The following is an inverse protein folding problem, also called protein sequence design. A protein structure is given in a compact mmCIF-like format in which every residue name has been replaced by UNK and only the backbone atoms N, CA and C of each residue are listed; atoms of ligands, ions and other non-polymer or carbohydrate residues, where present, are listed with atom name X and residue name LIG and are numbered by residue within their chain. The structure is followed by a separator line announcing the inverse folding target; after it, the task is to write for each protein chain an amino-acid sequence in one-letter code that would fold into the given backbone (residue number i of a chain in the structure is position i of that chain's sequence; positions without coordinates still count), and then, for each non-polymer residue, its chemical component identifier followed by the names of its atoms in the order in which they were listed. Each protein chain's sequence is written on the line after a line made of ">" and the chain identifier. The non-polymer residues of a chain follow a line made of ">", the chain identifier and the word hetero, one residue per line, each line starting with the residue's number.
data_IF_630099388444
#
_entry.id   IF_630099388444
#
_cell.length_a   1.000
_cell.length_b   1.000
_cell.length_c   1.000
_cell.angle_alpha   90.00
_cell.angle_beta   90.00
_cell.angle_gamma   90.00
#
_symmetry.space_group_name_H-M   'P 1'
#
loop_
_entity.id
_entity.type
_entity.pdbx_description
1 polymer ?
#
# COMPACT_ATOMS: atom_id res chain seq x y z
N UNK A 1 2.55 11.06 -64.50
CA UNK A 1 2.09 10.10 -63.36
C UNK A 1 2.99 10.74 -61.90
N UNK A 2 1.70 11.54 -61.25
CA UNK A 2 2.30 12.13 -60.06
C UNK A 2 1.78 10.97 -59.08
N UNK A 3 2.76 10.45 -58.15
CA UNK A 3 2.47 9.61 -56.94
C UNK A 3 2.20 10.89 -55.46
N UNK A 4 1.06 11.06 -54.75
CA UNK A 4 1.30 11.76 -53.62
C UNK A 4 2.35 11.35 -52.84
N UNK A 5 3.49 11.87 -51.91
CA UNK A 5 4.16 11.56 -50.74
C UNK A 5 3.33 11.79 -49.79
N UNK A 6 3.13 10.26 -49.13
CA UNK A 6 2.46 10.78 -47.63
C UNK A 6 3.33 11.07 -46.70
N UNK A 7 2.81 12.45 -46.16
CA UNK A 7 3.30 13.21 -45.06
C UNK A 7 3.04 12.46 -43.54
N UNK A 8 4.01 11.56 -43.42
CA UNK A 8 3.88 10.96 -42.07
C UNK A 8 3.35 12.61 -41.42
N UNK A 9 1.95 11.90 -40.81
CA UNK A 9 1.35 12.69 -38.77
C UNK A 9 2.49 12.49 -37.96
N UNK A 10 3.47 13.33 -37.16
CA UNK A 10 4.13 13.61 -36.52
C UNK A 10 3.12 13.68 -35.30
N UNK A 11 3.62 12.18 -34.63
CA UNK A 11 3.09 11.38 -33.10
C UNK A 11 3.07 12.99 -32.02
N UNK A 12 1.56 13.20 -31.75
CA UNK A 12 1.52 14.32 -30.52
C UNK A 12 1.96 14.15 -29.57
N UNK A 13 3.00 13.13 -29.11
CA UNK A 13 3.41 12.63 -28.24
C UNK A 13 4.71 12.47 -27.95
N UNK A 14 5.52 13.41 -29.12
CA UNK A 14 6.76 13.54 -29.10
C UNK A 14 7.19 14.78 -28.23
N UNK A 15 6.60 15.77 -27.68
CA UNK A 15 7.19 16.91 -26.81
C UNK A 15 7.78 16.68 -26.02
N UNK A 16 8.50 16.42 -25.07
CA UNK A 16 9.29 15.40 -24.14
C UNK A 16 9.12 15.88 -22.68
N UNK A 17 8.74 17.91 -22.91
CA UNK A 17 8.59 18.44 -21.35
C UNK A 17 7.34 18.58 -21.25
N UNK A 18 6.47 18.61 -21.93
CA UNK A 18 5.24 18.79 -21.53
C UNK A 18 4.63 17.66 -20.89
N UNK A 19 4.86 16.64 -21.44
CA UNK A 19 4.54 14.91 -20.81
C UNK A 19 5.04 14.98 -19.44
N UNK A 20 5.80 15.89 -18.70
CA UNK A 20 6.45 15.65 -17.02
C UNK A 20 5.68 15.95 -16.21
N UNK A 21 4.96 17.26 -16.54
CA UNK A 21 4.19 18.00 -15.78
C UNK A 21 2.64 17.53 -15.76
N UNK A 22 1.66 17.39 -16.60
CA UNK A 22 0.34 17.31 -16.43
C UNK A 22 0.10 16.14 -17.16
N UNK A 23 0.79 14.89 -17.46
CA UNK A 23 0.47 13.66 -18.08
C UNK A 23 -1.29 13.19 -17.01
N UNK A 24 -0.78 13.17 -16.00
CA UNK A 24 -2.07 12.53 -14.91
C UNK A 24 -3.64 13.46 -14.82
N UNK A 25 -3.24 14.51 -15.60
CA UNK A 25 -4.59 15.30 -15.88
C UNK A 25 -5.84 14.70 -16.77
N UNK A 26 -5.38 14.09 -17.97
CA UNK A 26 -6.33 13.14 -18.44
C UNK A 26 -5.89 12.12 -18.72
N UNK A 27 -4.98 11.14 -18.10
CA UNK A 27 -5.24 10.19 -17.74
C UNK A 27 -5.88 9.07 -17.39
N UNK A 28 -6.45 8.17 -18.54
CA UNK A 28 -7.26 7.06 -17.76
C UNK A 28 -7.01 6.02 -16.78
N UNK A 29 -6.67 6.09 -15.35
CA UNK A 29 -5.97 4.97 -14.47
C UNK A 29 -7.08 4.15 -14.72
N UNK A 30 -6.43 2.63 -14.63
CA UNK A 30 -6.51 1.62 -14.02
C UNK A 30 -6.61 1.18 -13.09
N UNK A 31 -7.22 1.26 -11.39
CA UNK A 31 -7.03 0.88 -10.40
C UNK A 31 -7.17 -1.05 -10.57
N UNK A 32 -6.28 -2.02 -9.59
CA UNK A 32 -5.65 -3.22 -9.95
C UNK A 32 -5.77 -3.88 -8.56
N UNK A 33 -6.30 -4.52 -8.07
CA UNK A 33 -5.90 -5.58 -6.73
C UNK A 33 -5.40 -6.72 -7.16
N UNK A 34 -4.25 -7.27 -7.19
CA UNK A 34 -3.29 -7.80 -7.49
C UNK A 34 -4.12 -9.89 -7.18
N UNK A 35 -4.67 -9.34 -6.37
CA UNK A 35 -5.54 -10.75 -5.43
C UNK A 35 -6.30 -11.01 -6.27
N UNK A 36 -6.98 -10.61 -6.65
CA UNK A 36 -8.60 -10.93 -7.67
C UNK A 36 -8.15 -10.36 -8.90
N UNK A 37 -7.00 -10.28 -9.37
CA UNK A 37 -7.08 -9.36 -11.32
C UNK A 37 -6.47 -10.94 -11.80
N UNK A 38 -5.64 -11.32 -11.77
CA UNK A 38 -5.25 -12.74 -12.72
C UNK A 38 -4.58 -13.59 -11.90
N UNK A 39 -4.64 -14.74 -12.10
CA UNK A 39 -4.07 -15.74 -11.41
C UNK A 39 -2.70 -16.26 -12.36
N UNK A 40 -1.44 -15.98 -12.36
CA UNK A 40 -0.29 -16.46 -13.64
C UNK A 40 -0.05 -17.99 -12.85
N UNK A 41 -0.40 -18.54 -11.81
CA UNK A 41 0.23 -19.75 -11.38
C UNK A 41 -0.78 -20.71 -11.05
N UNK A 42 -2.04 -20.60 -11.40
CA UNK A 42 -2.73 -21.66 -10.72
C UNK A 42 -3.17 -21.80 -9.66
N UNK A 43 -2.88 -20.69 -8.88
CA UNK A 43 -3.27 -21.24 -7.49
C UNK A 43 -4.71 -20.57 -6.48
N UNK A 44 -5.03 -19.94 -7.43
CA UNK A 44 -6.48 -19.26 -7.14
C UNK A 44 -6.61 -18.16 -6.63
N UNK A 45 -5.16 -17.67 -6.71
CA UNK A 45 -4.86 -15.87 -5.83
C UNK A 45 -4.44 -15.58 -7.46
N UNK A 46 -4.44 -14.23 -7.48
CA UNK A 46 -4.12 -13.59 -8.51
C UNK A 46 -2.47 -12.60 -7.82
N UNK A 47 -1.79 -13.03 -8.98
CA UNK A 47 -0.14 -12.63 -8.99
C UNK A 47 0.44 -11.77 -9.89
N UNK A 48 1.89 -11.06 -9.37
CA UNK A 48 2.46 -10.30 -10.49
C UNK A 48 2.46 -10.91 -11.66
N UNK A 49 2.80 -12.18 -12.30
CA UNK A 49 2.77 -12.71 -13.30
C UNK A 49 0.87 -13.00 -13.66
N UNK A 50 0.61 -13.23 -13.53
CA UNK A 50 -0.80 -12.95 -14.13
C UNK A 50 -1.49 -11.48 -14.60
N UNK A 51 -0.63 -10.26 -13.86
CA UNK A 51 -0.92 -9.16 -13.61
C UNK A 51 -0.16 -8.46 -15.12
N UNK A 52 0.93 -9.30 -15.44
CA UNK A 52 1.43 -9.05 -16.06
C UNK A 52 1.45 -9.33 -17.54
N UNK A 53 0.97 -10.78 -17.59
CA UNK A 53 0.32 -11.36 -18.57
C UNK A 53 -0.64 -10.19 -19.33
N UNK A 54 -1.93 -9.57 -18.75
CA UNK A 54 -1.98 -8.59 -19.09
C UNK A 54 -2.18 -7.54 -19.67
N UNK A 55 -1.06 -7.09 -19.27
CA UNK A 55 -0.77 -5.62 -20.24
C UNK A 55 -0.85 -5.47 -21.76
N UNK A 56 -0.71 -6.21 -22.64
CA UNK A 56 -1.10 -6.11 -23.75
C UNK A 56 -2.52 -5.85 -23.63
N UNK A 57 -3.31 -6.30 -22.94
CA UNK A 57 -4.75 -6.07 -22.83
C UNK A 57 -5.08 -5.14 -22.47
N UNK A 58 -4.73 -4.32 -21.19
CA UNK A 58 -4.66 -3.21 -20.68
C UNK A 58 -4.05 -2.09 -21.40
N UNK A 59 -3.00 -2.20 -22.66
CA UNK A 59 -2.65 -1.47 -23.47
C UNK A 59 -3.56 -1.47 -24.58
N UNK A 60 -4.29 -2.28 -24.60
CA UNK A 60 -5.32 -2.32 -26.06
C UNK A 60 -6.69 -1.71 -25.87
N UNK A 61 -7.03 -1.83 -23.84
CA UNK A 61 -8.02 -0.70 -23.89
C UNK A 61 -7.79 0.71 -23.55
N UNK A 62 -6.26 1.30 -23.80
CA UNK A 62 -6.13 2.79 -23.61
C UNK A 62 -5.83 3.41 -22.48
N UNK A 63 -5.62 2.50 -21.08
CA UNK A 63 -5.02 3.42 -20.17
C UNK A 63 -3.79 3.68 -20.43
N UNK A 64 -3.30 4.62 -19.66
CA UNK A 64 -2.16 5.76 -19.32
C UNK A 64 -1.27 5.09 -18.36
N UNK A 65 -1.66 4.34 -16.99
CA UNK A 65 -1.40 4.03 -15.79
C UNK A 65 -1.86 2.81 -15.45
N UNK A 66 -1.62 2.51 -14.64
CA UNK A 66 -2.25 1.08 -13.13
C UNK A 66 -1.98 1.88 -12.33
N UNK A 67 -3.37 1.89 -11.58
CA UNK A 67 -2.96 1.64 -9.82
C UNK A 67 -2.78 0.60 -8.99
N UNK A 68 -1.93 -0.04 -8.64
CA UNK A 68 -2.03 -1.16 -7.46
C UNK A 68 -2.55 -0.92 -5.93
N UNK A 69 -3.28 -1.54 -5.73
CA UNK A 69 -3.40 -1.92 -3.91
C UNK A 69 -1.73 -2.39 -3.60
N UNK A 70 -2.27 -2.06 -2.42
CA UNK A 70 -0.92 -2.83 -1.60
C UNK A 70 -0.35 -4.01 -2.05
N UNK A 71 0.77 -4.31 -2.61
CA UNK A 71 1.44 -5.56 -2.87
C UNK A 71 2.73 -5.91 -1.89
N UNK A 72 2.89 -5.31 -0.85
CA UNK A 72 3.51 -5.69 0.45
C UNK A 72 3.08 -6.83 0.99
N UNK A 73 4.19 -7.87 2.07
CA UNK A 73 3.41 -8.61 2.93
C UNK A 73 3.06 -8.28 4.07
N UNK A 74 1.64 -8.58 4.03
CA UNK A 74 0.52 -8.31 4.81
C UNK A 74 -0.31 -9.64 5.71
N UNK A 75 -0.69 -9.43 7.29
CA UNK A 75 -1.53 -10.63 7.55
C UNK A 75 -2.71 -10.72 7.17
N UNK A 76 -3.13 -9.72 6.19
CA UNK A 76 -4.68 -9.33 5.29
C UNK A 76 -5.66 -8.96 6.19
N UNK A 77 -5.10 -8.57 7.42
CA UNK A 77 -5.99 -8.11 8.20
C UNK A 77 -7.39 -6.87 7.67
N UNK A 78 -6.44 -6.07 6.94
CA UNK A 78 -7.29 -4.62 5.92
C UNK A 78 -6.83 -4.94 4.31
N UNK A 79 -6.99 -6.65 4.19
CA UNK A 79 -6.77 -6.32 2.41
C UNK A 79 -5.44 -6.01 1.93
N UNK A 80 -4.50 -6.11 2.55
CA UNK A 80 -3.04 -6.04 2.36
C UNK A 80 -2.87 -4.43 2.92
N UNK A 81 -4.00 -3.38 3.47
CA UNK A 81 -3.23 -2.09 3.91
C UNK A 81 -3.05 -2.25 5.19
N UNK A 82 -2.79 -3.38 5.43
CA UNK A 82 -1.69 -3.40 7.19
C UNK A 82 -0.92 -4.60 6.52
N UNK A 83 0.19 -3.35 6.42
CA UNK A 83 1.43 -3.53 6.04
C UNK A 83 2.76 -3.92 7.15
N UNK A 84 3.24 -5.05 6.99
CA UNK A 84 4.34 -5.60 7.99
C UNK A 84 5.39 -5.77 7.00
N UNK A 85 5.77 -5.22 6.22
CA UNK A 85 7.29 -5.04 5.31
C UNK A 85 6.69 -4.12 4.08
N UNK A 86 7.14 -2.85 4.56
CA UNK A 86 6.97 -1.94 3.19
C UNK A 86 8.58 -2.20 2.08
N UNK A 87 9.56 -2.94 2.10
CA UNK A 87 10.60 -3.45 1.39
C UNK A 87 10.89 -4.20 0.35
N UNK A 88 9.31 -5.65 0.94
CA UNK A 88 9.37 -6.68 -0.38
C UNK A 88 7.53 -6.57 -0.74
N UNK A 89 7.62 -7.58 -1.80
CA UNK A 89 6.33 -8.17 -2.24
C UNK A 89 6.29 -9.23 -1.71
N UNK A 90 4.59 -9.29 -1.11
CA UNK A 90 4.30 -10.42 -0.51
C UNK A 90 4.42 -11.33 -1.47
N UNK A 91 4.93 -12.87 -0.84
CA UNK A 91 5.51 -13.86 -1.17
C UNK A 91 4.17 -14.38 -2.36
N UNK A 92 2.53 -14.42 -1.80
CA UNK A 92 1.91 -14.92 -2.43
C UNK A 92 1.65 -13.71 -4.14
N UNK A 93 1.88 -13.25 -4.15
CA UNK A 93 1.88 -11.93 -5.31
C UNK A 93 3.24 -12.23 -5.99
N UNK A 94 4.35 -12.91 -5.58
CA UNK A 94 5.67 -12.78 -6.45
C UNK A 94 6.94 -12.39 -5.95
N UNK A 95 7.85 -11.53 -6.16
CA UNK A 95 8.94 -11.08 -5.97
C UNK A 95 9.04 -9.82 -5.96
N UNK A 96 10.10 -9.17 -5.75
CA UNK A 96 10.44 -8.08 -6.69
C UNK A 96 11.45 -8.12 -7.48
N UNK A 97 12.05 -8.73 -7.80
CA UNK A 97 11.94 -9.46 -9.51
C UNK A 97 11.06 -9.60 -10.41
N UNK A 98 9.67 -10.19 -10.43
CA UNK A 98 8.90 -9.93 -10.64
C UNK A 98 7.88 -8.52 -10.84
N UNK A 99 8.05 -7.79 -9.97
CA UNK A 99 7.60 -6.40 -10.16
C UNK A 99 8.39 -5.34 -10.72
N UNK A 100 9.94 -5.39 -10.95
CA UNK A 100 10.38 -4.86 -11.60
C UNK A 100 10.11 -5.06 -12.94
N UNK A 101 9.73 -6.64 -13.32
CA UNK A 101 9.84 -7.38 -14.51
C UNK A 101 8.37 -6.40 -14.85
N UNK A 102 7.51 -6.62 -14.39
CA UNK A 102 5.94 -5.93 -14.73
C UNK A 102 6.34 -4.27 -14.91
N UNK A 103 6.86 -3.46 -14.13
CA UNK A 103 7.40 -2.26 -14.36
C UNK A 103 7.74 -2.08 -15.68
N UNK A 104 8.77 -2.88 -16.02
CA UNK A 104 9.72 -2.57 -17.44
C UNK A 104 8.85 -3.03 -18.40
N UNK A 105 8.11 -4.16 -17.85
CA UNK A 105 6.96 -4.37 -19.30
C UNK A 105 5.70 -3.59 -19.88
N UNK A 106 5.31 -2.64 -18.63
CA UNK A 106 4.26 -1.99 -18.39
C UNK A 106 5.02 -0.66 -19.18
N UNK A 107 5.91 0.00 -18.83
CA UNK A 107 6.58 0.77 -19.23
C UNK A 107 7.01 0.81 -20.69
N UNK A 108 7.42 -0.36 -21.45
CA UNK A 108 6.84 -0.62 -22.59
C UNK A 108 6.27 -0.60 -23.63
N UNK A 109 5.23 -0.58 -23.13
CA UNK A 109 3.64 -0.75 -23.10
C UNK A 109 3.40 1.12 -23.38
N UNK A 110 4.13 1.41 -23.11
CA UNK A 110 3.39 3.09 -22.65
C UNK A 110 2.93 3.64 -21.11
N UNK A 111 2.62 2.61 -20.50
CA UNK A 111 1.63 2.37 -19.07
C UNK A 111 2.78 2.82 -17.95
N UNK A 112 2.23 3.27 -17.26
CA UNK A 112 3.11 3.89 -15.97
C UNK A 112 2.42 3.28 -14.87
N UNK A 113 3.54 2.84 -13.52
CA UNK A 113 2.72 2.50 -12.54
C UNK A 113 2.62 3.36 -11.18
N UNK A 114 1.81 3.39 -10.74
CA UNK A 114 1.65 3.89 -9.48
C UNK A 114 1.00 2.76 -8.41
N UNK A 115 1.68 3.13 -7.18
CA UNK A 115 1.67 1.99 -6.24
C UNK A 115 1.63 2.65 -5.11
N UNK A 116 0.64 1.96 -4.16
CA UNK A 116 0.17 2.88 -2.89
C UNK A 116 0.84 2.70 -2.27
N UNK A 117 1.12 3.98 -1.05
CA UNK A 117 2.05 4.43 0.00
C UNK A 117 1.13 4.30 1.52
N UNK A 118 1.18 3.63 2.15
CA UNK A 118 0.42 3.61 3.61
C UNK A 118 1.41 4.31 4.49
N UNK A 119 1.59 5.27 4.73
CA UNK A 119 2.32 5.91 5.47
C UNK A 119 1.70 6.75 7.13
N UNK A 120 0.57 6.01 7.51
CA UNK A 120 -0.63 6.64 8.34
C UNK A 120 -0.23 5.50 9.79
N UNK A 121 0.03 4.39 9.24
CA UNK A 121 0.00 3.12 10.35
C UNK A 121 0.78 1.96 9.55
N UNK A 122 1.29 1.09 10.44
CA UNK A 122 1.88 -0.39 9.80
C UNK A 122 0.80 -1.11 10.16
N UNK A 123 1.36 -2.86 10.08
CA UNK A 123 0.65 -4.01 10.61
C UNK A 123 1.26 -4.09 11.93
N UNK A 124 0.13 -4.55 13.08
CA UNK A 124 0.39 -4.82 14.24
C UNK A 124 1.78 -5.98 14.31
N UNK A 125 2.15 -6.82 13.05
CA UNK A 125 3.28 -7.46 13.02
C UNK A 125 4.10 -6.78 12.44
N UNK A 126 4.52 -5.86 12.07
CA UNK A 126 5.15 -4.86 11.58
C UNK A 126 6.53 -4.97 12.65
N UNK A 127 8.11 -5.06 12.45
CA UNK A 127 8.94 -5.21 13.53
C UNK A 127 9.01 -3.88 14.52
N UNK A 128 8.63 -2.85 13.91
CA UNK A 128 9.07 -1.81 14.87
C UNK A 128 7.51 -1.77 15.91
N UNK A 129 6.43 -2.38 15.79
CA UNK A 129 5.42 -2.29 16.70
C UNK A 129 5.74 -3.35 17.18
N UNK A 130 5.98 -4.79 17.09
CA UNK A 130 6.33 -5.52 18.08
C UNK A 130 7.84 -5.42 18.88
N UNK A 131 8.72 -4.68 18.31
CA UNK A 131 9.63 -3.87 19.40
C UNK A 131 9.29 -2.62 19.92
N UNK A 132 8.02 -2.22 19.44
CA UNK A 132 7.73 -1.25 20.44
C UNK A 132 7.26 -1.68 21.82
N UNK A 133 6.11 -2.54 21.81
CA UNK A 133 5.39 -3.53 22.63
C UNK A 133 6.73 -4.29 23.72
N UNK A 134 7.85 -4.77 22.82
CA UNK A 134 8.67 -6.16 24.29
C UNK A 134 9.45 -4.20 24.33
N UNK A 135 9.65 -3.43 23.98
CA UNK A 135 10.78 -1.93 24.58
C UNK A 135 9.37 -1.20 25.59
N UNK A 136 8.80 -1.31 26.02
CA UNK A 136 7.46 -0.55 26.72
C UNK A 136 7.87 0.52 27.11
N UNK A 137 7.24 1.54 27.88
CA UNK A 137 6.85 3.04 28.00
C UNK A 137 8.02 3.52 28.19
N UNK A 138 7.80 4.17 27.92
CA UNK A 138 9.25 5.42 27.23
C UNK A 138 10.23 5.15 26.69
N UNK A 139 10.50 4.09 25.86
CA UNK A 139 11.04 3.40 25.01
C UNK A 139 11.22 4.59 23.88
N UNK A 140 12.68 4.70 23.28
CA UNK A 140 12.58 5.32 21.32
C UNK A 140 11.72 4.01 20.70
N UNK A 141 11.34 2.80 20.92
CA UNK A 141 10.77 2.57 19.92
C UNK A 141 9.50 2.34 19.70
N UNK A 142 8.74 2.68 21.37
CA UNK A 142 7.31 2.65 21.75
C UNK A 142 7.08 4.37 21.04
N UNK A 143 7.98 5.60 20.98
CA UNK A 143 7.92 6.93 20.38
C UNK A 143 7.53 6.72 19.14
N UNK A 144 7.71 5.88 18.40
CA UNK A 144 7.34 5.41 16.87
C UNK A 144 6.12 5.59 16.85
N UNK A 145 4.92 5.68 17.55
CA UNK A 145 3.52 5.30 17.11
C UNK A 145 2.93 6.08 18.36
N UNK A 146 1.88 6.27 18.37
CA UNK A 146 0.77 7.07 19.28
C UNK A 146 0.46 6.05 20.51
N UNK A 147 0.92 6.61 21.44
CA UNK A 147 0.61 5.82 22.82
C UNK A 147 0.54 6.64 23.88
N UNK A 148 -0.90 6.26 24.68
CA UNK A 148 -1.05 7.58 25.76
C UNK A 148 -1.43 6.65 26.78
N UNK A 149 -1.30 7.08 27.97
CA UNK A 149 -1.97 6.61 29.15
C UNK A 149 -3.27 6.91 28.93
N UNK A 150 -4.40 5.22 30.11
CA UNK A 150 -5.84 5.33 29.76
C UNK A 150 -6.31 6.39 30.19
N UNK A 151 -7.49 6.49 30.75
CA UNK A 151 -8.30 7.48 32.01
C UNK A 151 -8.87 6.76 33.16
N UNK A 152 -9.36 7.25 34.19
CA UNK A 152 -10.00 6.35 35.07
C UNK A 152 -8.33 6.17 36.44
N UNK A 153 -9.07 5.86 37.47
CA UNK A 153 -8.14 5.10 38.65
C UNK A 153 -7.35 4.17 37.95
N UNK A 154 -6.97 3.54 37.38
CA UNK A 154 -6.27 2.14 36.55
C UNK A 154 -6.28 2.43 35.09
N UNK A 155 -6.54 3.77 34.74
CA UNK A 155 -6.07 3.42 32.76
C UNK A 155 -7.04 2.62 32.32
N UNK A 156 -7.93 2.00 32.45
CA UNK A 156 -8.87 1.07 32.21
C UNK A 156 -9.94 1.59 31.26
N UNK A 157 -10.05 3.12 30.95
CA UNK A 157 -10.92 3.94 29.82
C UNK A 157 -10.04 4.73 28.70
N UNK A 158 -10.55 4.13 27.42
CA UNK A 158 -9.27 5.33 26.38
C UNK A 158 -8.69 6.55 26.98
N UNK A 159 -7.87 6.84 26.24
CA UNK A 159 -7.62 8.82 26.49
C UNK A 159 -8.56 9.62 25.68
N UNK A 160 -9.46 9.01 25.19
CA UNK A 160 -10.60 10.04 24.25
C UNK A 160 -11.52 9.00 23.96
N UNK A 161 -12.48 9.70 23.62
CA UNK A 161 -13.70 9.13 22.55
C UNK A 161 -13.44 9.03 21.45
N UNK A 162 -12.65 9.12 20.85
CA UNK A 162 -12.07 8.77 19.25
C UNK A 162 -12.38 7.81 18.77
N UNK A 163 -13.39 7.49 17.70
CA UNK A 163 -13.77 6.44 16.97
C UNK A 163 -12.86 6.03 15.66
N UNK A 164 -12.58 4.65 15.81
CA UNK A 164 -11.89 4.21 14.47
C UNK A 164 -13.22 4.54 12.79
N UNK A 165 -12.24 4.56 11.77
CA UNK A 165 -13.19 4.54 10.78
C UNK A 165 -13.95 3.30 10.56
N UNK A 166 -13.40 2.46 11.06
CA UNK A 166 -14.47 0.74 10.61
C UNK A 166 -15.39 1.01 12.22
N UNK A 167 -15.56 1.77 12.89
CA UNK A 167 -16.49 2.20 14.19
C UNK A 167 -15.79 1.07 15.26
N UNK A 168 -16.58 1.38 16.96
CA UNK A 168 -15.78 1.30 18.00
C UNK A 168 -14.58 2.53 18.25
N UNK A 169 -13.94 1.89 19.47
CA UNK A 169 -12.73 2.79 20.07
C UNK A 169 -11.26 3.31 19.20
N UNK A 170 -10.75 4.26 18.72
CA UNK A 170 -9.68 3.64 18.00
C UNK A 170 -8.56 4.04 18.65
N UNK A 171 -8.90 3.11 20.04
CA UNK A 171 -7.47 2.99 20.94
C UNK A 171 -7.64 1.63 21.41
N UNK A 172 -6.58 1.24 21.44
CA UNK A 172 -7.10 -0.54 21.88
C UNK A 172 -5.63 -0.31 22.94
N UNK A 173 -5.75 -1.15 24.53
CA UNK A 173 -4.98 -1.44 25.77
C UNK A 173 -3.90 -2.47 25.36
N UNK A 174 -2.71 -2.03 25.52
CA UNK A 174 -1.65 -3.29 25.79
C UNK A 174 -1.75 -3.79 26.58
N UNK A 175 -1.39 -5.12 26.96
CA UNK A 175 -0.37 -5.88 28.02
C UNK A 175 1.04 -5.61 27.61
N UNK A 176 1.14 -5.16 29.02
CA UNK A 176 2.93 -5.26 29.12
C UNK A 176 3.36 -6.41 29.18
N UNK A 177 4.68 -6.56 28.80
CA UNK A 177 5.79 -7.94 28.61
C UNK A 177 5.68 -8.45 30.04
N UNK A 178 5.27 -7.93 31.43
CA UNK A 178 4.84 -8.42 32.81
C UNK A 178 3.50 -8.60 33.24
N UNK A 179 2.73 -8.93 31.72
CA UNK A 179 1.62 -9.09 32.19
C UNK A 179 0.13 -7.87 32.95
N UNK A 180 0.84 -7.19 32.98
CA UNK A 180 0.03 -5.83 34.19
C UNK A 180 -0.35 -4.67 32.45
N UNK A 181 -1.53 -4.28 32.47
CA UNK A 181 -2.13 -3.41 31.56
C UNK A 181 -1.50 -2.43 31.31
N UNK A 182 -1.27 -1.96 29.98
CA UNK A 182 -0.41 -1.20 29.53
C UNK A 182 -1.15 0.18 29.65
N UNK A 183 -0.18 0.98 28.45
CA UNK A 183 -0.94 2.33 27.57
C UNK A 183 -1.79 1.76 26.92
N UNK A 184 -2.76 3.14 26.00
CA UNK A 184 -3.23 2.35 24.79
C UNK A 184 -3.14 3.07 23.73
N UNK A 185 -2.67 2.19 22.40
CA UNK A 185 -2.21 2.66 21.18
C UNK A 185 -3.17 2.99 20.28
N UNK A 186 -3.07 3.90 19.64
CA UNK A 186 -3.86 4.73 18.56
C UNK A 186 -3.90 4.03 16.89
N UNK A 187 -5.43 3.89 16.60
CA UNK A 187 -5.32 3.18 15.81
C UNK A 187 -6.24 3.69 14.98
N UNK A 188 -6.57 4.83 13.84
CA UNK A 188 -7.79 5.19 13.23
C UNK A 188 -8.38 4.28 11.77
N UNK A 189 -7.72 2.94 12.43
CA UNK A 189 -8.19 2.06 11.09
C UNK A 189 -8.89 0.68 12.33
N UNK A 190 -8.63 -0.71 11.65
CA UNK A 190 -8.18 -1.59 12.25
C UNK A 190 -7.44 -1.83 13.54
N UNK A 191 -7.67 -2.38 14.66
CA UNK A 191 -7.10 -2.16 15.90
C UNK A 191 -5.64 -2.98 15.53
N UNK A 192 -5.57 -3.84 13.95
CA UNK A 192 -4.03 -4.32 13.71
C UNK A 192 -3.67 -3.29 12.77
N UNK A 193 -3.93 -2.30 12.72
CA UNK A 193 -3.27 -1.05 12.21
C UNK A 193 -2.88 0.03 12.87
N UNK A 194 -1.95 -0.01 13.59
CA UNK A 194 -1.46 1.28 14.68
C UNK A 194 -0.95 1.91 13.99
N UNK A 195 -1.23 3.99 14.84
CA UNK A 195 -0.95 4.54 13.63
C UNK A 195 0.77 4.86 14.13
N UNK A 196 1.34 5.57 12.97
CA UNK A 196 2.91 5.96 13.41
C UNK A 196 2.41 7.36 14.00
N UNK A 197 3.78 7.95 14.77
CA UNK A 197 4.24 9.34 15.14
C UNK A 197 5.12 9.90 14.84
N UNK A 198 4.52 10.70 13.29
CA UNK A 198 5.58 11.77 12.74
C UNK A 198 5.85 13.36 13.46
N UNK A 199 5.07 13.20 15.29
CA UNK A 199 5.40 14.11 15.84
C UNK A 199 7.22 14.25 16.43
#
# INVERSE_FOLDING_TARGET
>A
VHTPSASAASDPRSSSSAWLTSWWKSAAIYQLYVRSFADGDGDGIGDLAGARAHLPYLAALGIDAIWFNPWYPSPMADAGYDISDYRSIDPVFGTLADADALIAEAYAHGIKIIIDVVPNHSSDRHPWFVAALAAGPGSAERSRFWFRPGRGVSGELPPNNWQSIFGGSAWTRVTEPDGSPGEWYLHLFAPEQPDFNWG
#
